data_IF_324886797471
#
_entry.id   IF_324886797471
#
_cell.length_a   1.000
_cell.length_b   1.000
_cell.length_c   1.000
_cell.angle_alpha   90.00
_cell.angle_beta   90.00
_cell.angle_gamma   90.00
#
_symmetry.space_group_name_H-M   'P 1'
#
loop_
_entity.id
_entity.type
_entity.pdbx_description
1 polymer ?
#
# COMPACT_ATOMS: atom_id res chain seq x y z
N UNK A 1 9.78 2.41 -20.53
CA UNK A 1 9.19 3.34 -19.92
C UNK A 1 10.13 4.09 -18.71
N UNK A 2 10.73 5.64 -19.40
CA UNK A 2 11.53 6.42 -18.37
C UNK A 2 10.92 6.01 -16.61
N UNK A 3 11.33 5.83 -15.60
CA UNK A 3 10.87 6.17 -14.08
C UNK A 3 11.35 7.70 -14.26
N UNK A 4 9.93 8.35 -14.32
CA UNK A 4 10.54 9.64 -14.14
C UNK A 4 11.07 10.64 -12.30
N UNK A 5 11.55 10.94 -12.14
CA UNK A 5 12.30 11.33 -11.36
C UNK A 5 11.73 12.44 -10.47
N UNK A 6 11.19 12.50 -9.61
CA UNK A 6 10.69 13.77 -9.03
C UNK A 6 10.75 13.90 -7.63
N UNK A 7 11.57 15.34 -7.27
CA UNK A 7 11.76 15.86 -6.42
C UNK A 7 10.52 15.99 -5.00
N UNK A 8 10.58 15.38 -4.13
CA UNK A 8 9.64 15.36 -2.82
C UNK A 8 10.14 15.78 -1.67
N UNK A 9 9.59 16.56 -0.53
CA UNK A 9 9.81 16.93 0.59
C UNK A 9 9.37 15.70 1.55
N UNK A 10 10.06 14.75 2.17
CA UNK A 10 9.59 13.82 3.20
C UNK A 10 9.55 13.76 4.85
N UNK A 11 9.07 13.24 5.66
CA UNK A 11 9.49 13.56 6.97
C UNK A 11 9.89 11.82 7.33
N UNK A 12 10.80 11.38 7.74
CA UNK A 12 11.54 10.17 8.44
C UNK A 12 11.69 9.76 9.81
N UNK A 13 10.95 8.61 9.82
CA UNK A 13 11.03 7.84 11.29
C UNK A 13 12.83 8.00 11.87
N UNK A 14 13.13 7.75 12.65
CA UNK A 14 14.28 7.44 13.81
C UNK A 14 15.29 6.18 12.88
N UNK A 15 14.22 5.73 12.23
CA UNK A 15 15.21 4.79 11.44
C UNK A 15 15.08 4.67 9.92
N UNK A 16 15.05 6.09 9.70
CA UNK A 16 15.20 6.57 8.08
C UNK A 16 14.56 6.22 7.31
N UNK A 17 12.61 5.41 7.81
CA UNK A 17 11.98 5.56 6.52
C UNK A 17 10.83 6.48 6.76
N UNK A 18 10.27 7.08 5.48
CA UNK A 18 9.44 7.81 5.02
C UNK A 18 7.58 7.70 5.81
N UNK A 19 7.42 8.29 6.54
CA UNK A 19 6.32 8.31 7.66
C UNK A 19 5.32 9.01 6.42
N UNK A 20 5.57 10.15 5.71
CA UNK A 20 4.86 11.24 5.46
C UNK A 20 5.32 11.65 4.08
N UNK A 21 4.57 12.61 2.88
CA UNK A 21 4.82 13.19 2.03
C UNK A 21 4.82 14.59 2.36
N UNK A 22 5.61 15.69 2.44
CA UNK A 22 5.30 17.21 2.49
C UNK A 22 4.54 17.56 1.10
N UNK A 23 3.72 18.85 0.77
CA UNK A 23 2.96 18.96 -0.05
C UNK A 23 3.84 19.85 -0.24
N UNK A 24 3.61 20.04 -2.00
CA UNK A 24 4.94 21.65 -2.46
C UNK A 24 4.68 22.73 -1.88
N UNK A 25 5.33 23.64 -1.41
CA UNK A 25 5.71 24.55 -0.72
C UNK A 25 5.16 24.02 1.02
N UNK A 26 5.06 23.35 1.44
CA UNK A 26 5.08 23.17 3.04
C UNK A 26 5.69 22.02 3.30
N UNK A 27 6.92 22.85 2.93
CA UNK A 27 7.90 21.94 4.11
C UNK A 27 8.06 22.08 5.25
N UNK A 28 8.07 21.14 6.34
CA UNK A 28 7.92 21.20 7.63
C UNK A 28 9.01 20.89 8.36
N UNK A 29 9.37 21.63 9.60
CA UNK A 29 10.27 21.70 9.88
C UNK A 29 10.75 19.88 10.48
N UNK A 30 11.91 20.08 10.01
CA UNK A 30 12.25 18.54 9.79
C UNK A 30 12.09 17.86 8.49
N UNK A 31 11.46 18.38 7.40
CA UNK A 31 11.28 17.44 6.34
C UNK A 31 12.84 17.35 5.65
N UNK A 32 13.04 16.84 4.95
CA UNK A 32 14.40 16.53 3.77
C UNK A 32 13.77 16.25 2.45
N UNK A 33 14.36 17.23 1.50
CA UNK A 33 14.37 17.04 0.36
C UNK A 33 15.32 15.43 -0.52
N UNK A 34 14.59 14.65 -1.10
CA UNK A 34 14.30 13.42 -1.59
C UNK A 34 14.36 13.21 -3.22
N UNK A 35 15.07 12.58 -4.20
CA UNK A 35 14.70 12.04 -5.56
C UNK A 35 14.36 10.85 -5.36
N UNK A 36 12.72 10.51 -5.70
CA UNK A 36 12.11 9.31 -6.06
C UNK A 36 11.80 9.32 -7.23
N UNK A 37 11.66 7.75 -7.64
CA UNK A 37 10.72 7.62 -9.19
C UNK A 37 9.43 7.92 -8.89
N UNK A 38 8.49 8.68 -9.35
CA UNK A 38 7.27 8.17 -9.43
C UNK A 38 6.09 7.31 -9.08
N UNK A 39 6.95 6.25 -9.69
CA UNK A 39 6.12 5.13 -9.44
C UNK A 39 6.26 5.03 -7.74
N UNK A 40 6.59 4.80 -6.87
CA UNK A 40 7.23 4.47 -5.71
C UNK A 40 6.12 5.69 -5.01
N UNK A 41 5.99 6.55 -4.97
CA UNK A 41 4.84 7.97 -4.21
C UNK A 41 3.87 6.63 -3.95
N UNK A 42 3.35 5.56 -4.24
CA UNK A 42 2.23 4.68 -3.54
C UNK A 42 2.42 3.94 -2.57
N UNK A 43 3.78 3.90 -2.50
CA UNK A 43 4.87 2.91 -1.55
C UNK A 43 5.22 3.45 0.09
N UNK A 44 4.65 4.77 0.38
CA UNK A 44 5.24 5.21 1.38
C UNK A 44 6.06 4.16 2.62
N UNK A 45 5.42 3.60 2.92
CA UNK A 45 5.86 2.36 3.76
C UNK A 45 7.08 1.40 3.60
N UNK A 46 7.28 1.66 2.51
CA UNK A 46 8.46 0.58 1.84
C UNK A 46 9.24 1.73 1.55
N UNK A 47 9.37 2.72 1.36
CA UNK A 47 10.47 3.82 0.80
C UNK A 47 11.53 4.20 2.09
N UNK A 48 12.80 4.05 2.15
CA UNK A 48 13.76 4.11 2.97
C UNK A 48 15.01 4.96 2.26
N UNK A 49 15.26 5.98 3.14
CA UNK A 49 15.89 6.76 2.52
C UNK A 49 17.55 6.68 3.26
N UNK A 50 18.06 6.63 2.21
CA UNK A 50 19.73 6.58 2.27
C UNK A 50 20.47 7.67 1.12
N UNK A 51 20.95 8.33 2.10
CA UNK A 51 22.24 9.66 1.64
C UNK A 51 21.20 10.39 0.38
N UNK A 52 19.84 10.73 1.09
CA UNK A 52 19.54 11.46 0.08
C UNK A 52 18.68 11.19 -0.80
N UNK A 53 18.80 9.77 -1.37
CA UNK A 53 18.16 9.34 -2.09
C UNK A 53 16.69 7.87 -1.59
N UNK A 54 15.74 8.07 -2.20
CA UNK A 54 14.47 7.31 -2.39
C UNK A 54 15.14 5.61 -2.42
N UNK A 55 15.83 4.57 -1.48
CA UNK A 55 15.55 2.99 -1.71
C UNK A 55 14.44 2.74 -1.19
N UNK A 56 13.92 1.74 -2.07
CA UNK A 56 12.71 0.93 -2.28
C UNK A 56 13.18 -0.81 -1.38
N UNK A 57 12.44 -0.71 -0.26
CA UNK A 57 13.42 -1.80 0.87
C UNK A 57 12.31 -2.93 0.30
N UNK A 58 12.70 -4.11 -0.39
CA UNK A 58 12.05 -4.79 -1.03
C UNK A 58 11.76 -5.91 -0.19
N UNK A 59 11.78 -6.33 1.09
CA UNK A 59 11.69 -6.79 2.24
C UNK A 59 10.27 -6.43 2.72
N UNK A 60 10.40 -5.09 2.89
CA UNK A 60 8.66 -4.12 3.13
C UNK A 60 8.05 -4.45 1.69
N UNK A 61 8.10 -3.98 1.00
CA UNK A 61 7.40 -4.14 -0.21
C UNK A 61 6.78 -6.07 -0.49
N UNK A 62 7.62 -6.65 -0.55
CA UNK A 62 7.03 -7.64 -0.24
C UNK A 62 6.27 -8.36 0.82
N UNK A 63 6.40 -7.63 2.31
CA UNK A 63 5.26 -7.73 3.17
C UNK A 63 3.76 -7.03 2.82
N UNK A 64 3.95 -5.99 2.34
CA UNK A 64 2.66 -5.40 2.06
C UNK A 64 1.78 -6.29 0.68
N UNK A 65 2.94 -6.63 -0.22
CA UNK A 65 2.11 -7.13 -1.04
C UNK A 65 1.63 -8.62 -0.88
N UNK A 66 2.51 -9.45 0.03
CA UNK A 66 1.80 -10.71 1.00
C UNK A 66 0.50 -10.34 1.75
N UNK A 67 0.35 -9.10 2.60
CA UNK A 67 -0.84 -8.80 3.01
C UNK A 67 -1.76 -8.40 1.99
N UNK A 68 -1.69 -7.64 1.29
CA UNK A 68 -2.41 -7.20 -0.17
C UNK A 68 -2.78 -8.30 -0.85
N UNK A 69 -2.22 -9.34 -0.94
CA UNK A 69 -2.54 -11.06 -1.61
C UNK A 69 -2.85 -12.06 -0.38
N UNK A 70 -3.48 -11.36 0.78
CA UNK A 70 -4.14 -12.21 1.85
C UNK A 70 -5.32 -12.18 1.11
N UNK A 71 -6.37 -13.19 1.64
CA UNK A 71 -7.32 -13.80 1.34
C UNK A 71 -8.24 -12.86 2.19
N UNK A 72 -9.49 -11.90 1.77
CA UNK A 72 -10.18 -10.98 3.16
C UNK A 72 -10.76 -12.25 3.58
N UNK A 73 -11.03 -12.22 5.14
CA UNK A 73 -11.33 -13.92 5.31
C UNK A 73 -13.23 -13.54 5.43
N UNK A 74 -13.66 -12.29 4.98
CA UNK A 74 -14.78 -12.21 4.51
C UNK A 74 -15.31 -12.36 3.42
N UNK A 75 -14.29 -13.27 2.20
CA UNK A 75 -14.57 -13.62 0.75
C UNK A 75 -14.99 -15.31 0.95
N UNK A 76 -14.63 -16.09 2.42
CA UNK A 76 -14.88 -16.97 2.27
C UNK A 76 -16.12 -16.94 2.88
N UNK A 77 -16.74 -16.32 3.75
CA UNK A 77 -17.65 -16.21 4.32
C UNK A 77 -19.46 -15.75 3.01
N UNK A 78 -18.90 -15.01 2.38
CA UNK A 78 -19.68 -14.70 1.42
C UNK A 78 -19.91 -15.48 0.32
N UNK A 79 -19.14 -17.10 0.34
CA UNK A 79 -19.19 -18.24 -0.49
C UNK A 79 -20.47 -19.17 0.30
N UNK A 80 -20.20 -19.24 1.48
CA UNK A 80 -21.26 -20.36 2.31
C UNK A 80 -22.45 -19.53 2.59
N UNK A 81 -22.81 -18.33 2.22
CA UNK A 81 -23.79 -17.81 2.37
C UNK A 81 -24.75 -17.60 1.04
N UNK A 82 -23.82 -17.93 -0.39
CA UNK A 82 -24.68 -18.03 -1.35
C UNK A 82 -25.22 -19.43 -1.97
N UNK A 83 -24.33 -20.19 -1.04
CA UNK A 83 -24.73 -21.81 -1.00
C UNK A 83 -26.44 -22.10 -0.10
N UNK A 84 -25.79 -21.60 0.76
CA UNK A 84 -27.17 -21.45 1.59
C UNK A 84 -28.93 -21.01 1.42
N UNK A 85 -28.36 -19.64 0.37
CA UNK A 85 -29.14 -18.93 -0.20
C UNK A 85 -29.90 -19.83 -1.44
N UNK A 86 -29.47 -20.56 -2.14
CA UNK A 86 -29.62 -21.49 -3.22
C UNK A 86 -30.17 -22.59 -2.61
N UNK A 87 -29.60 -23.13 -2.05
CA UNK A 87 -30.43 -24.45 -1.00
C UNK A 87 -32.06 -24.19 -0.57
N UNK A 88 -32.25 -23.25 -0.07
CA UNK A 88 -33.52 -22.49 0.02
C UNK A 88 -34.56 -22.27 -1.11
N UNK A 89 -33.49 -21.86 -2.29
CA UNK A 89 -34.56 -21.44 -3.20
C UNK A 89 -35.15 -22.57 -4.16
N UNK A 90 -34.19 -23.61 -4.25
CA UNK A 90 -34.57 -25.18 -4.99
C UNK A 90 -35.74 -26.16 -4.09
N UNK A 91 -35.47 -25.83 -2.45
CA UNK A 91 -36.53 -26.44 -1.95
C UNK A 91 -37.83 -25.83 -1.77
N UNK A 92 -38.30 -24.44 -2.01
CA UNK A 92 -39.62 -23.55 -1.95
C UNK A 92 -40.20 -24.20 -3.09
N UNK A 93 -40.11 -25.18 -4.10
CA UNK A 93 -41.14 -25.35 -5.02
C UNK A 93 -41.51 -26.78 -4.92
N UNK A 94 -42.71 -26.77 -4.06
CA UNK A 94 -43.65 -27.96 -3.64
C UNK A 94 -44.79 -27.50 -3.68
N UNK A 95 -45.67 -27.91 -4.86
CA UNK A 95 -47.13 -27.87 -4.80
C UNK A 95 -47.99 -26.86 -5.18
#
# INVERSE_FOLDING_TARGET
MANEMVRRHVTLDSTGFVTGWCNEGEATEGSIEITTPENLLGNLDAIKVVDGLAQLDNAKQKAAEDEANAPDPRDAAILELTDLVISMMEGGGSE
#
